data_IF_894840609703
#
_entry.id   IF_894840609703
#
_cell.length_a   1.000
_cell.length_b   1.000
_cell.length_c   1.000
_cell.angle_alpha   90.00
_cell.angle_beta   90.00
_cell.angle_gamma   90.00
#
_symmetry.space_group_name_H-M   'P 1'
#
loop_
_entity.id
_entity.type
_entity.pdbx_description
1 polymer ?
#
# COMPACT_ATOMS: atom_id res chain seq x y z
N UNK A 1 14.30 6.49 43.69
CA UNK A 1 14.55 5.40 42.83
C UNK A 1 13.54 4.80 41.59
N UNK A 2 11.99 4.24 42.28
CA UNK A 2 11.01 3.90 41.33
C UNK A 2 11.02 5.40 40.16
N UNK A 3 10.79 6.69 41.05
CA UNK A 3 10.72 7.61 39.88
C UNK A 3 11.81 8.04 38.96
N UNK A 4 13.25 7.85 39.40
CA UNK A 4 14.24 7.64 38.31
C UNK A 4 14.06 6.78 36.97
N UNK A 5 14.17 5.44 37.59
CA UNK A 5 13.51 4.11 36.75
C UNK A 5 12.94 4.67 35.62
N UNK A 6 11.30 5.23 36.02
CA UNK A 6 10.40 5.28 35.40
C UNK A 6 10.48 6.70 34.39
N UNK A 7 10.92 7.93 34.68
CA UNK A 7 11.92 8.75 33.50
C UNK A 7 12.82 7.97 32.80
N UNK A 8 14.15 7.41 33.20
CA UNK A 8 15.11 6.77 31.85
C UNK A 8 13.98 5.93 31.40
N UNK A 9 13.15 4.80 31.77
CA UNK A 9 12.47 4.29 30.97
C UNK A 9 11.50 5.14 29.60
N UNK A 10 10.64 5.79 30.42
CA UNK A 10 10.12 7.19 29.09
C UNK A 10 10.75 7.96 28.09
N UNK A 11 12.14 7.96 28.52
CA UNK A 11 13.41 8.85 27.61
C UNK A 11 13.73 7.83 26.61
N UNK A 12 13.85 6.58 27.13
CA UNK A 12 14.31 5.34 25.89
C UNK A 12 13.02 5.20 25.20
N UNK A 13 11.95 4.87 25.58
CA UNK A 13 10.80 4.23 24.40
C UNK A 13 10.66 5.68 23.58
N UNK A 14 10.35 6.97 24.24
CA UNK A 14 10.28 8.52 23.43
C UNK A 14 11.35 7.91 22.41
N UNK A 15 12.52 7.58 22.71
CA UNK A 15 13.99 7.67 21.58
C UNK A 15 13.69 6.85 20.62
N UNK A 16 13.40 5.77 21.03
CA UNK A 16 12.95 4.46 19.99
C UNK A 16 11.99 4.93 18.56
N UNK A 17 10.92 5.15 19.45
CA UNK A 17 9.88 5.82 18.55
C UNK A 17 10.35 6.93 17.16
N UNK A 18 10.93 7.90 17.79
CA UNK A 18 11.15 8.96 16.90
C UNK A 18 12.51 8.88 16.05
N UNK A 19 13.17 7.45 15.70
CA UNK A 19 14.43 7.27 15.18
C UNK A 19 13.71 6.44 13.98
N UNK A 20 12.49 5.64 14.51
CA UNK A 20 11.85 5.24 12.74
C UNK A 20 11.28 5.81 12.29
N UNK A 21 10.75 6.72 12.53
CA UNK A 21 9.87 7.47 11.66
C UNK A 21 10.54 8.58 10.88
N UNK A 22 11.67 8.58 11.15
CA UNK A 22 12.57 9.44 10.14
C UNK A 22 13.25 8.80 9.22
N UNK A 23 13.56 7.15 9.45
CA UNK A 23 14.32 6.18 8.44
C UNK A 23 14.03 6.28 6.97
N UNK A 24 13.02 6.68 6.41
CA UNK A 24 12.63 6.50 5.10
C UNK A 24 13.09 7.86 4.54
N UNK A 25 12.77 9.13 5.68
CA UNK A 25 13.27 10.43 4.95
C UNK A 25 14.72 10.37 4.92
N UNK A 26 15.69 9.59 5.36
CA UNK A 26 16.89 9.85 5.71
C UNK A 26 17.36 9.68 4.37
N UNK A 27 16.95 8.18 4.55
CA UNK A 27 17.03 6.96 3.28
C UNK A 27 17.14 7.73 1.73
N UNK A 28 15.45 8.44 1.52
CA UNK A 28 15.03 8.21 -0.16
C UNK A 28 14.60 9.63 0.20
N UNK A 29 14.79 10.91 1.20
CA UNK A 29 13.89 12.19 1.24
C UNK A 29 12.73 12.10 1.70
N UNK A 30 12.43 13.51 2.16
CA UNK A 30 11.35 13.70 2.37
C UNK A 30 10.31 13.25 1.31
N UNK A 31 9.06 13.37 2.02
CA UNK A 31 7.41 12.52 1.29
C UNK A 31 7.47 13.63 0.36
N UNK A 32 6.95 13.58 -0.90
CA UNK A 32 5.97 14.34 -1.68
C UNK A 32 5.11 14.09 -2.45
N UNK A 33 3.83 14.37 -1.38
CA UNK A 33 2.63 14.00 -2.14
C UNK A 33 2.14 14.14 -3.25
N UNK A 34 2.43 15.26 -3.82
CA UNK A 34 2.21 15.74 -5.05
C UNK A 34 2.59 15.07 -6.25
N UNK A 35 3.64 14.21 -6.14
CA UNK A 35 4.12 13.61 -7.09
C UNK A 35 3.54 13.21 -8.37
N UNK A 36 2.16 12.45 -8.25
CA UNK A 36 1.42 11.77 -8.69
C UNK A 36 0.44 12.30 -9.27
N UNK A 37 0.40 13.89 -9.03
CA UNK A 37 -0.60 14.92 -9.60
C UNK A 37 -0.08 15.03 -10.88
N UNK A 38 1.04 14.98 -11.52
CA UNK A 38 1.68 14.82 -12.88
C UNK A 38 2.82 14.04 -13.69
N UNK A 39 1.81 12.89 -13.22
CA UNK A 39 2.41 11.81 -13.80
C UNK A 39 3.06 12.09 -14.92
N UNK A 40 4.47 11.20 -15.21
CA UNK A 40 5.01 11.44 -16.28
C UNK A 40 4.71 10.23 -17.29
N UNK A 41 4.81 9.84 -18.51
CA UNK A 41 4.98 8.77 -19.24
C UNK A 41 6.05 8.19 -19.18
N UNK A 42 5.61 6.84 -19.76
CA UNK A 42 7.29 6.24 -20.61
C UNK A 42 7.70 5.61 -21.46
N UNK A 43 8.23 5.76 -22.09
CA UNK A 43 7.90 4.97 -23.85
C UNK A 43 8.29 4.10 -23.72
N UNK A 44 8.72 2.97 -22.48
CA UNK A 44 9.30 1.56 -22.84
C UNK A 44 7.68 0.64 -21.61
N UNK A 45 7.21 1.62 -20.87
CA UNK A 45 6.06 1.02 -20.34
C UNK A 45 4.57 1.85 -20.47
N UNK A 46 3.54 1.07 -20.84
CA UNK A 46 2.21 1.55 -21.13
C UNK A 46 1.35 1.31 -19.63
N UNK A 47 1.16 2.11 -19.01
CA UNK A 47 0.23 1.79 -17.87
C UNK A 47 -1.22 1.43 -18.51
N UNK A 48 -1.23 2.15 -19.70
CA UNK A 48 -3.06 1.12 -20.23
C UNK A 48 -2.69 0.11 -20.51
N UNK A 49 -2.08 -0.62 -21.77
CA UNK A 49 -1.63 -1.51 -22.10
C UNK A 49 -0.85 -2.65 -21.52
N UNK A 50 0.34 -2.16 -20.54
CA UNK A 50 0.92 -3.22 -19.75
C UNK A 50 0.47 -3.58 -18.44
N UNK A 51 -0.20 -2.81 -17.64
CA UNK A 51 -0.07 -2.07 -16.28
C UNK A 51 -1.49 -2.78 -15.96
N UNK A 52 -2.82 -1.96 -16.46
CA UNK A 52 -4.71 -1.86 -16.14
C UNK A 52 -4.49 -3.33 -16.24
N UNK A 53 -4.43 -4.53 -17.65
CA UNK A 53 -4.70 -5.46 -17.93
C UNK A 53 -4.59 -6.32 -17.00
N UNK A 54 -3.12 -6.42 -16.20
CA UNK A 54 -2.62 -7.14 -15.17
C UNK A 54 -3.33 -7.24 -13.99
N UNK A 55 -3.56 -5.71 -13.30
CA UNK A 55 -4.51 -5.06 -12.25
C UNK A 55 -5.86 -5.49 -12.50
N UNK A 56 -6.42 -5.37 -13.22
CA UNK A 56 -7.86 -6.17 -13.82
C UNK A 56 -8.09 -7.55 -13.50
N UNK A 57 -7.32 -8.08 -13.97
CA UNK A 57 -6.99 -10.05 -14.37
C UNK A 57 -7.04 -10.28 -12.69
N UNK A 58 -6.31 -9.49 -11.70
CA UNK A 58 -5.66 -10.17 -10.74
C UNK A 58 -5.47 -9.46 -9.64
N UNK A 59 -6.47 -7.96 -9.24
CA UNK A 59 -6.13 -7.27 -8.37
C UNK A 59 -7.91 -6.52 -8.31
N UNK A 60 -8.79 -6.20 -9.40
CA UNK A 60 -9.35 -5.27 -9.60
C UNK A 60 -10.25 -6.30 -8.61
N UNK A 61 -10.37 -7.87 -8.82
CA UNK A 61 -12.04 -8.44 -8.08
C UNK A 61 -11.81 -8.44 -6.80
N UNK A 62 -10.87 -7.93 -5.61
CA UNK A 62 -10.95 -7.35 -4.39
C UNK A 62 -11.12 -5.93 -4.17
N UNK A 63 -10.20 -5.15 -5.48
CA UNK A 63 -9.89 -4.13 -5.66
C UNK A 63 -10.99 -2.94 -6.37
N UNK A 64 -12.12 -3.92 -6.23
CA UNK A 64 -12.85 -2.66 -7.10
C UNK A 64 -13.67 -1.37 -6.85
N UNK A 65 -13.69 -1.56 -5.57
CA UNK A 65 -14.97 -0.74 -4.79
C UNK A 65 -14.78 -0.30 -3.57
N UNK A 66 -15.37 0.89 -3.09
CA UNK A 66 -15.09 1.31 -1.58
C UNK A 66 -15.19 0.74 -0.49
N UNK A 67 -15.90 -0.76 -0.46
CA UNK A 67 -15.54 -1.82 0.07
C UNK A 67 -14.63 -2.49 0.34
N UNK A 68 -13.02 -2.22 -1.05
CA UNK A 68 -12.37 -2.98 -1.07
C UNK A 68 -11.80 -2.81 0.36
N UNK A 69 -10.77 -3.63 0.48
CA UNK A 69 -9.30 -3.84 2.12
C UNK A 69 -9.13 -2.35 1.69
N UNK A 70 -8.68 -2.11 2.64
CA UNK A 70 -8.01 -0.55 3.31
C UNK A 70 -8.79 0.43 2.21
N UNK A 71 -9.68 0.56 1.72
CA UNK A 71 -10.17 1.10 0.41
C UNK A 71 -9.29 1.29 -0.40
N UNK A 72 -8.46 0.59 -0.79
CA UNK A 72 -7.76 0.39 -1.56
C UNK A 72 -8.00 0.12 -3.64
N UNK A 73 -8.34 1.46 -3.98
CA UNK A 73 -8.79 0.60 -5.30
C UNK A 73 -7.82 0.89 -6.46
N UNK A 74 -7.73 0.04 -6.95
CA UNK A 74 -6.73 -0.95 -8.12
C UNK A 74 -7.49 -0.47 -9.89
N UNK A 75 -8.96 0.06 -9.62
CA UNK A 75 -9.19 -0.06 -11.06
C UNK A 75 -8.80 1.38 -11.86
N UNK A 76 -8.10 2.53 -11.70
CA UNK A 76 -7.26 3.07 -12.53
C UNK A 76 -6.60 3.66 -11.67
N UNK A 77 -5.74 4.55 -12.29
CA UNK A 77 -4.23 5.09 -11.67
C UNK A 77 -4.52 6.06 -10.62
N UNK A 78 -5.62 7.07 -10.44
CA UNK A 78 -5.62 7.80 -9.46
C UNK A 78 -6.76 6.77 -7.98
N UNK A 79 -6.83 6.06 -8.21
CA UNK A 79 -7.16 4.79 -7.80
C UNK A 79 -5.56 4.68 -6.43
N UNK A 80 -4.88 4.07 -7.22
CA UNK A 80 -3.87 3.95 -6.83
C UNK A 80 -2.93 4.73 -6.16
N UNK A 81 -2.60 6.10 -6.98
CA UNK A 81 -2.15 7.19 -6.29
C UNK A 81 -3.10 7.67 -5.23
N UNK A 82 -4.34 7.87 -5.18
CA UNK A 82 -4.59 7.97 -4.15
C UNK A 82 -4.59 7.20 -2.33
N UNK A 83 -4.24 5.95 -2.99
CA UNK A 83 -3.79 4.95 -1.89
C UNK A 83 -4.57 4.39 -0.94
N UNK A 84 -3.95 3.90 0.07
CA UNK A 84 -5.29 3.02 0.99
C UNK A 84 -5.44 4.05 2.02
N UNK A 85 -6.55 3.86 2.65
CA UNK A 85 -7.13 4.25 3.96
C UNK A 85 -7.33 3.02 5.20
N UNK A 86 -7.19 3.40 6.49
CA UNK A 86 -7.87 2.49 7.45
C UNK A 86 -9.37 2.53 7.97
N UNK A 87 -9.76 3.68 7.08
CA UNK A 87 -11.11 3.85 7.61
C UNK A 87 -12.21 2.74 6.85
N UNK A 88 -13.20 2.93 7.70
CA UNK A 88 -14.21 1.72 7.30
C UNK A 88 -15.44 2.59 6.69
N UNK A 89 -15.81 2.36 5.31
CA UNK A 89 -16.59 3.06 4.84
C UNK A 89 -18.19 2.55 5.29
N UNK A 90 -18.73 0.97 5.08
CA UNK A 90 -19.56 0.36 5.48
C UNK A 90 -19.49 0.05 6.20
N UNK A 91 -20.18 0.80 7.55
CA UNK A 91 -20.22 0.62 9.04
C UNK A 91 -22.07 0.36 9.59
N UNK A 92 -22.57 -0.42 9.65
CA UNK A 92 -23.95 -0.35 9.87
C UNK A 92 -24.43 -0.43 11.59
N UNK A 93 -23.31 -0.01 12.19
CA UNK A 93 -23.71 0.72 13.23
C UNK A 93 -23.18 2.17 13.53
N UNK A 94 -22.90 2.94 12.34
CA UNK A 94 -23.08 4.42 12.28
C UNK A 94 -24.09 4.98 12.23
N UNK A 95 -24.28 5.94 13.23
CA UNK A 95 -25.69 7.04 13.63
C UNK A 95 -25.76 8.11 12.62
N UNK A 96 -24.72 9.03 12.30
CA UNK A 96 -24.42 9.98 11.41
C UNK A 96 -23.38 9.34 9.94
N UNK A 97 -23.84 10.37 8.70
CA UNK A 97 -22.91 10.18 7.55
C UNK A 97 -21.53 10.48 7.95
N UNK A 98 -20.93 9.54 7.17
CA UNK A 98 -19.47 9.61 6.90
C UNK A 98 -19.35 10.82 5.50
N UNK A 99 -17.90 11.43 5.70
CA UNK A 99 -17.15 12.03 4.57
C UNK A 99 -17.34 10.90 3.64
N UNK A 100 -18.17 11.04 2.30
CA UNK A 100 -17.52 10.31 0.87
C UNK A 100 -15.98 10.37 0.48
N UNK A 101 -15.11 9.48 -0.07
CA UNK A 101 -14.58 8.95 -0.52
C UNK A 101 -14.34 8.61 -1.96
N UNK A 102 -15.32 9.27 -2.75
CA UNK A 102 -15.20 8.46 -4.16
C UNK A 102 -14.21 9.20 -4.84
N UNK A 103 -13.41 8.18 -5.86
CA UNK A 103 -12.46 8.84 -6.77
C UNK A 103 -13.18 9.96 -7.67
N UNK A 104 -12.17 10.84 -7.95
CA UNK A 104 -12.83 11.96 -9.22
C UNK A 104 -14.18 12.93 -8.86
N UNK A 105 -14.57 12.97 -7.69
CA UNK A 105 -15.52 13.79 -6.58
C UNK A 105 -15.49 14.34 -5.47
N UNK A 106 -14.59 13.84 -5.05
CA UNK A 106 -14.42 13.84 -3.44
C UNK A 106 -12.79 14.49 -2.84
N UNK A 107 -12.29 14.22 -3.64
CA UNK A 107 -10.56 15.18 -3.80
C UNK A 107 -9.83 15.12 -5.49
N UNK A 108 -9.45 15.97 -5.66
CA UNK A 108 -8.57 15.97 -6.90
C UNK A 108 -7.32 16.39 -6.96
N UNK A 109 -6.38 15.82 -5.72
CA UNK A 109 -5.04 15.77 -6.01
C UNK A 109 -4.90 14.61 -4.74
N UNK A 110 -4.01 14.50 -5.10
CA UNK A 110 -3.25 12.99 -3.99
C UNK A 110 -2.53 13.50 -2.73
N UNK A 111 -2.42 15.17 -2.61
CA UNK A 111 -2.28 15.87 -1.08
C UNK A 111 -3.94 16.09 -0.81
N UNK A 112 -4.99 16.20 -1.36
CA UNK A 112 -5.93 16.65 -0.61
C UNK A 112 -6.46 15.31 0.06
N UNK A 113 -5.99 14.04 -0.80
CA UNK A 113 -6.19 12.75 -0.63
C UNK A 113 -5.72 12.53 0.69
N UNK A 114 -4.48 12.62 0.99
CA UNK A 114 -3.12 12.60 2.20
C UNK A 114 -4.68 13.56 3.86
N UNK A 115 -4.67 14.53 3.17
CA UNK A 115 -5.29 15.67 4.40
C UNK A 115 -6.69 14.57 4.63
N UNK A 116 -7.55 13.57 3.61
CA UNK A 116 -8.64 12.75 4.37
C UNK A 116 -8.37 11.26 5.40
N UNK A 117 -6.94 11.36 5.43
CA UNK A 117 -6.33 9.90 6.07
C UNK A 117 -6.44 8.97 5.14
N UNK A 118 -5.90 8.87 4.15
CA UNK A 118 -5.28 8.01 2.86
C UNK A 118 -3.95 7.95 2.99
N UNK A 119 -3.06 6.82 3.08
CA UNK A 119 -1.59 6.87 2.87
C UNK A 119 -1.17 6.16 1.56
N UNK A 120 -0.03 6.56 1.11
CA UNK A 120 0.36 6.46 -0.51
C UNK A 120 0.79 4.97 -0.43
N UNK A 121 0.45 4.13 -1.47
CA UNK A 121 1.28 3.00 -1.93
C UNK A 121 2.00 2.61 -2.75
N UNK A 122 2.61 3.63 -3.27
CA UNK A 122 3.46 3.93 -4.66
C UNK A 122 4.59 4.86 -3.41
N UNK A 123 5.49 5.02 -3.97
CA UNK A 123 6.95 5.50 -3.41
C UNK A 123 6.92 6.86 -3.98
N UNK A 124 6.28 8.05 -2.73
CA UNK A 124 6.34 9.42 -2.62
C UNK A 124 7.41 10.34 -2.40
N UNK A 125 8.75 9.42 -2.19
CA UNK A 125 9.69 10.30 -2.21
C UNK A 125 11.01 10.39 -3.13
N UNK A 126 12.26 10.32 -3.50
CA UNK A 126 13.37 10.59 -4.50
C UNK A 126 12.37 9.46 -5.55
N UNK A 127 12.91 9.93 -6.85
CA UNK A 127 12.31 8.91 -7.93
C UNK A 127 13.72 8.02 -8.72
N UNK A 128 14.48 7.43 -7.71
CA UNK A 128 15.24 6.22 -8.11
C UNK A 128 14.89 4.80 -7.86
N UNK A 129 15.32 3.92 -9.09
CA UNK A 129 14.95 3.07 -8.87
C UNK A 129 14.57 1.82 -7.96
N UNK A 130 15.49 1.78 -6.72
CA UNK A 130 15.40 1.45 -5.56
C UNK A 130 14.74 2.20 -4.64
N UNK A 131 14.61 3.41 -4.49
CA UNK A 131 13.27 3.81 -3.45
C UNK A 131 12.10 3.66 -3.79
N UNK A 132 11.86 3.66 -4.94
CA UNK A 132 10.32 3.40 -5.61
C UNK A 132 9.94 1.91 -5.63
N UNK A 133 11.37 0.91 -5.00
CA UNK A 133 10.68 -0.70 -4.55
C UNK A 133 10.99 -0.91 -3.41
N UNK A 134 11.90 -0.08 -2.68
CA UNK A 134 11.72 -0.28 -1.07
C UNK A 134 10.52 0.58 -0.13
N UNK A 135 10.61 2.01 -1.19
CA UNK A 135 9.48 2.46 -0.27
C UNK A 135 8.10 2.48 -0.85
N UNK A 136 7.61 1.60 -1.74
CA UNK A 136 6.75 1.38 -2.20
C UNK A 136 5.52 0.28 -1.85
N UNK A 137 4.46 0.37 -0.73
CA UNK A 137 3.99 -0.94 -0.08
C UNK A 137 3.35 -1.96 -0.93
N UNK A 138 2.67 -1.50 -2.68
CA UNK A 138 2.50 -2.21 -3.39
C UNK A 138 3.90 -3.13 -3.86
N UNK A 139 5.25 -2.04 -4.08
CA UNK A 139 6.28 -3.14 -4.42
C UNK A 139 6.63 -4.36 -3.34
N UNK A 140 6.81 -3.97 -2.27
CA UNK A 140 6.98 -4.59 -1.15
C UNK A 140 5.97 -6.05 -0.72
N UNK A 141 4.64 -5.77 -1.09
CA UNK A 141 3.84 -6.87 -1.04
C UNK A 141 3.61 -7.81 -2.01
N UNK A 142 4.03 -7.50 -3.59
CA UNK A 142 4.62 -8.09 -4.54
C UNK A 142 5.43 -9.03 -4.32
N UNK A 143 6.61 -8.43 -3.91
CA UNK A 143 7.91 -9.07 -3.34
C UNK A 143 7.93 -9.81 -2.13
N UNK A 144 7.06 -9.96 -1.36
CA UNK A 144 6.24 -10.66 -0.09
C UNK A 144 5.81 -11.83 -0.60
N UNK A 145 4.95 -11.55 -1.58
CA UNK A 145 4.25 -12.87 -1.95
C UNK A 145 5.54 -13.57 -2.77
N UNK A 146 6.16 -13.35 -3.95
CA UNK A 146 7.34 -14.04 -4.39
C UNK A 146 8.11 -14.80 -3.70
N UNK A 147 8.60 -14.22 -2.41
CA UNK A 147 9.58 -14.83 -1.44
C UNK A 147 8.78 -15.54 -0.49
N UNK A 148 7.50 -15.49 -0.61
CA UNK A 148 6.68 -16.46 0.76
C UNK A 148 5.18 -16.98 -0.07
N UNK A 149 5.97 -17.72 -1.04
CA UNK A 149 4.59 -18.58 -1.96
C UNK A 149 3.66 -19.54 -0.92
N UNK A 150 2.52 -19.55 -1.96
CA UNK A 150 1.21 -20.02 -1.20
C UNK A 150 1.80 -21.72 -0.37
N UNK A 151 1.39 -22.42 0.96
CA UNK A 151 1.90 -23.71 0.70
C UNK A 151 1.03 -24.18 0.05
N UNK A 152 1.90 -25.67 -0.46
CA UNK A 152 0.99 -26.61 -1.69
C UNK A 152 0.26 -27.56 -0.91
N UNK A 153 -0.96 -27.00 -0.31
CA UNK A 153 -1.81 -27.52 0.42
C UNK A 153 -3.26 -27.19 -0.32
N UNK A 154 -4.23 -27.69 -0.13
CA UNK A 154 -5.53 -27.97 -0.64
C UNK A 154 -6.38 -27.21 0.00
N UNK A 155 -6.37 -26.86 1.66
CA UNK A 155 -6.95 -26.00 2.19
C UNK A 155 -5.46 -25.03 2.97
N UNK A 156 -5.67 -23.85 3.18
CA UNK A 156 -4.56 -23.00 3.35
C UNK A 156 -4.61 -22.69 5.25
N UNK A 157 -3.14 -22.55 5.74
CA UNK A 157 -3.47 -22.97 7.11
C UNK A 157 -4.29 -21.47 7.97
N UNK A 158 -4.60 -21.90 8.85
CA UNK A 158 -5.49 -20.90 9.89
C UNK A 158 -5.08 -19.26 10.02
N UNK A 159 -3.64 -19.65 9.60
CA UNK A 159 -2.96 -18.10 9.79
C UNK A 159 -3.50 -17.14 8.68
N UNK A 160 -4.21 -17.84 7.83
CA UNK A 160 -4.87 -16.50 7.44
C UNK A 160 -6.31 -16.30 7.39
N UNK A 161 -6.80 -15.31 7.48
CA UNK A 161 -7.98 -15.17 7.73
C UNK A 161 -9.08 -14.25 7.03
N UNK A 162 -10.20 -15.34 6.70
CA UNK A 162 -11.28 -15.06 5.49
C UNK A 162 -12.52 -14.48 6.11
N UNK A 163 -12.88 -14.77 7.11
CA UNK A 163 -14.11 -13.92 7.79
C UNK A 163 -14.39 -12.91 7.48
N UNK A 164 -15.78 -12.79 6.59
CA UNK A 164 -16.90 -11.50 6.58
C UNK A 164 -16.31 -10.17 7.51
N UNK A 165 -16.01 -10.11 8.60
CA UNK A 165 -15.58 -9.06 9.60
C UNK A 165 -14.45 -8.81 9.85
N UNK A 166 -13.49 -9.41 9.36
CA UNK A 166 -12.22 -9.50 9.61
C UNK A 166 -11.62 -8.74 10.40
N UNK A 167 -10.76 -7.75 10.77
CA UNK A 167 -9.21 -6.60 11.33
C UNK A 167 -8.70 -6.31 9.86
N UNK A 168 -9.30 -5.51 9.11
CA UNK A 168 -7.96 -5.25 8.10
C UNK A 168 -6.79 -4.88 8.21
N UNK A 169 -5.68 -5.96 8.04
CA UNK A 169 -4.43 -5.12 8.53
C UNK A 169 -3.63 -4.52 7.66
N UNK A 170 -4.17 -3.62 7.59
CA UNK A 170 -3.93 -2.14 6.79
C UNK A 170 -2.48 -1.52 7.35
N UNK A 171 -1.13 -1.70 6.34
CA UNK A 171 -0.11 -1.03 6.90
C UNK A 171 -0.08 0.04 5.94
N UNK A 172 0.77 0.79 6.40
CA UNK A 172 1.43 1.76 5.42
C UNK A 172 3.07 1.54 5.27
N UNK A 173 4.07 2.14 5.00
CA UNK A 173 5.49 1.90 4.45
C UNK A 173 6.43 1.98 6.01
N UNK A 174 5.59 3.07 6.55
CA UNK A 174 6.27 3.09 7.87
C UNK A 174 6.10 1.87 8.95
N UNK A 175 5.16 1.14 8.62
CA UNK A 175 4.90 -0.30 9.80
C UNK A 175 4.89 -1.25 9.10
N UNK A 176 5.05 -1.50 8.00
CA UNK A 176 5.23 -2.67 6.60
C UNK A 176 6.35 -3.44 6.98
N UNK A 177 7.33 -3.33 7.63
CA UNK A 177 8.38 -4.00 8.36
C UNK A 177 8.05 -5.27 9.21
N UNK A 178 7.14 -4.31 10.32
CA UNK A 178 6.56 -5.13 11.22
C UNK A 178 5.21 -6.33 10.98
N UNK A 179 4.47 -5.22 10.13
CA UNK A 179 3.39 -6.58 9.11
C UNK A 179 4.17 -7.87 8.24
N UNK A 180 5.17 -7.43 8.02
CA UNK A 180 5.50 -8.57 6.74
C UNK A 180 6.06 -9.52 8.35
N UNK A 181 6.51 -8.92 9.28
CA UNK A 181 6.86 -10.27 10.47
C UNK A 181 5.98 -10.90 10.83
N UNK A 182 4.84 -10.46 11.42
CA UNK A 182 3.89 -10.88 12.25
C UNK A 182 2.63 -11.63 10.58
N UNK A 183 3.21 -11.68 9.74
CA UNK A 183 2.32 -11.60 8.49
C UNK A 183 3.15 -12.38 7.46
N UNK A 184 3.80 -13.01 7.62
CA UNK A 184 4.64 -13.50 6.05
C UNK A 184 3.98 -14.59 5.02
N UNK A 185 3.00 -14.60 5.13
CA UNK A 185 2.08 -15.47 3.79
C UNK A 185 1.22 -14.63 3.49
N UNK A 186 1.21 -13.10 4.02
CA UNK A 186 0.10 -12.28 3.44
C UNK A 186 0.65 -11.60 2.62
N UNK A 187 1.62 -11.65 1.46
CA UNK A 187 1.92 -11.34 0.10
C UNK A 187 0.77 -10.79 -0.89
N UNK A 188 0.72 -10.15 -1.68
CA UNK A 188 -0.90 -10.26 -2.27
C UNK A 188 -0.04 -10.64 -3.89
N UNK A 189 -1.20 -11.16 -4.26
CA UNK A 189 -2.60 -10.93 -3.83
C UNK A 189 -2.26 -12.18 -2.89
N UNK A 190 -3.20 -11.64 -1.96
CA UNK A 190 -3.67 -12.54 -0.34
C UNK A 190 -4.38 -13.90 -0.76
N UNK A 191 -4.00 -14.63 0.27
CA UNK A 191 -5.05 -16.14 -0.01
C UNK A 191 -5.11 -16.69 -1.67
N UNK A 192 -4.53 -16.17 -2.69
CA UNK A 192 -4.44 -16.66 -3.89
C UNK A 192 -3.16 -16.96 -4.10
N UNK A 193 -2.93 -17.65 -5.53
CA UNK A 193 -1.67 -17.78 -5.64
C UNK A 193 -0.99 -16.19 -6.08
N UNK A 194 0.48 -17.03 -6.27
CA UNK A 194 1.72 -15.40 -7.01
C UNK A 194 0.89 -15.48 -8.02
N UNK A 195 1.22 -14.24 -9.05
CA UNK A 195 1.22 -13.84 -10.18
C UNK A 195 2.52 -14.93 -11.19
N UNK A 196 1.96 -14.84 -12.42
CA UNK A 196 3.18 -15.81 -13.66
C UNK A 196 4.01 -14.09 -13.22
N UNK A 197 5.34 -15.28 -13.71
CA UNK A 197 6.90 -14.18 -13.89
C UNK A 197 6.65 -13.38 -14.45
N UNK A 198 5.93 -13.06 -15.76
CA UNK A 198 5.92 -12.30 -16.62
C UNK A 198 5.34 -10.84 -16.06
N UNK A 199 3.53 -11.14 -15.67
CA UNK A 199 3.29 -10.23 -15.25
C UNK A 199 3.62 -9.55 -13.62
N UNK A 200 3.99 -10.68 -12.82
CA UNK A 200 4.98 -9.99 -11.55
C UNK A 200 6.27 -9.18 -12.37
N UNK A 201 6.98 -9.57 -13.30
CA UNK A 201 7.89 -8.51 -13.72
C UNK A 201 7.35 -7.35 -14.27
N UNK A 202 6.63 -7.91 -14.93
CA UNK A 202 5.76 -6.14 -15.54
C UNK A 202 5.40 -5.00 -14.20
N UNK A 203 5.04 -5.46 -13.47
CA UNK A 203 4.17 -4.81 -12.41
C UNK A 203 5.44 -4.37 -11.46
N UNK A 204 6.23 -4.75 -11.63
CA UNK A 204 8.22 -4.51 -10.63
C UNK A 204 8.50 -3.65 -11.64
N UNK A 205 9.21 -3.62 -12.67
CA UNK A 205 9.57 -2.87 -13.00
C UNK A 205 8.89 -1.77 -13.68
N UNK A 206 7.74 -1.83 -13.88
CA UNK A 206 6.97 -0.43 -13.99
C UNK A 206 6.74 0.32 -12.22
N UNK A 207 6.97 -0.95 -11.50
CA UNK A 207 7.05 0.59 -10.17
C UNK A 207 8.27 1.17 -9.90
N UNK A 208 9.54 0.11 -10.26
CA UNK A 208 10.72 0.11 -10.28
C UNK A 208 11.31 1.73 -11.25
N UNK A 209 10.67 1.79 -12.26
CA UNK A 209 10.40 2.74 -13.29
C UNK A 209 9.87 4.19 -12.76
N UNK A 210 9.26 3.92 -11.32
CA UNK A 210 8.72 5.39 -10.90
C UNK A 210 7.09 5.32 -11.11
N UNK A 211 6.42 4.05 -11.67
CA UNK A 211 5.34 4.32 -11.89
C UNK A 211 4.35 5.33 -12.44
N UNK A 212 4.89 4.99 -13.89
CA UNK A 212 4.87 6.22 -14.88
C UNK A 212 3.28 6.37 -15.52
N UNK A 213 2.36 6.99 -15.62
CA UNK A 213 1.39 6.72 -16.39
C UNK A 213 1.26 7.63 -17.56
N UNK A 214 0.20 7.11 -18.81
CA UNK A 214 -0.39 7.56 -19.84
C UNK A 214 -1.61 7.80 -19.80
N UNK A 215 -2.27 9.09 -19.47
CA UNK A 215 -3.92 8.77 -20.06
C UNK A 215 -4.40 8.28 -21.04
N UNK A 216 -6.09 7.62 -20.63
CA UNK A 216 -6.61 6.51 -22.45
C UNK A 216 -6.12 7.51 -23.29
#
# INVERSE_FOLDING_TARGET
>A
MRRLLFITFALVISGCATVAINLWDDLYGLAEPERFDRPLPSPTISYQNDIQPILNQRCVVCHACYDAPCQLKLTAFEGITRGASKMYIYESSRLLATEPTRLFHDAESTLSWRGKGFYPVLNERQNSAEANLNASVMAQMLLQKRAHPLPDSQVLPDSFDFKLHRDQQCTDLEHYAEYKENYPLWGMPYGLPGLKDQNHNTLIAWLESGSPYEPP
#
